data_IF_071116875262
#
_entry.id   IF_071116875262
#
_cell.length_a   1.000
_cell.length_b   1.000
_cell.length_c   1.000
_cell.angle_alpha   90.00
_cell.angle_beta   90.00
_cell.angle_gamma   90.00
#
_symmetry.space_group_name_H-M   'P 1'
#
loop_
_entity.id
_entity.type
_entity.pdbx_description
1 polymer ?
#
# COMPACT_ATOMS: atom_id res chain seq x y z
N UNK A 1 35.40 17.51 -28.92
CA UNK A 1 34.03 17.24 -28.84
C UNK A 1 33.14 16.76 -28.17
N UNK A 2 32.08 17.33 -27.90
CA UNK A 2 31.23 15.84 -27.10
C UNK A 2 30.82 14.51 -28.07
N UNK A 3 31.01 13.42 -27.63
CA UNK A 3 30.74 12.34 -28.10
C UNK A 3 29.63 12.09 -28.72
N UNK A 4 29.33 12.00 -29.74
CA UNK A 4 27.57 11.33 -30.37
C UNK A 4 27.07 10.18 -29.94
N UNK A 5 25.71 10.83 -29.27
CA UNK A 5 25.15 9.42 -28.08
C UNK A 5 24.42 9.21 -29.25
N UNK A 6 24.81 7.90 -29.74
CA UNK A 6 23.81 7.04 -30.73
C UNK A 6 22.91 6.41 -29.78
N UNK A 7 21.59 6.08 -30.51
CA UNK A 7 20.23 5.43 -29.68
C UNK A 7 21.06 3.78 -29.83
N UNK A 8 20.84 3.50 -28.46
CA UNK A 8 20.94 2.18 -28.01
C UNK A 8 20.03 1.97 -26.71
N UNK A 9 19.40 0.68 -26.88
CA UNK A 9 18.58 0.01 -25.74
C UNK A 9 19.25 -0.48 -24.68
N UNK A 10 21.03 -0.20 -24.65
CA UNK A 10 21.44 -0.35 -22.99
C UNK A 10 20.90 0.67 -21.96
N UNK A 11 20.72 0.12 -20.82
CA UNK A 11 20.90 0.53 -19.72
C UNK A 11 21.42 1.65 -19.47
N UNK A 12 21.48 2.59 -18.62
CA UNK A 12 22.37 4.03 -18.03
C UNK A 12 23.15 3.22 -16.77
N UNK A 13 24.44 3.20 -16.79
CA UNK A 13 25.51 2.93 -15.82
C UNK A 13 24.66 3.03 -14.62
N UNK A 14 24.48 2.47 -13.59
CA UNK A 14 24.31 2.72 -11.70
C UNK A 14 25.60 3.86 -11.62
N UNK A 15 26.60 3.71 -11.72
CA UNK A 15 27.97 5.18 -11.74
C UNK A 15 27.56 6.05 -12.67
N UNK A 16 26.91 6.57 -13.82
CA UNK A 16 26.65 7.66 -14.38
C UNK A 16 26.14 8.54 -13.20
N UNK A 17 27.23 9.67 -13.16
CA UNK A 17 26.82 10.81 -12.35
C UNK A 17 26.21 12.04 -13.10
N UNK A 18 25.22 12.63 -12.15
CA UNK A 18 25.20 13.89 -12.18
C UNK A 18 25.24 14.98 -11.71
N UNK A 19 25.51 16.05 -12.37
CA UNK A 19 26.66 17.26 -11.23
C UNK A 19 25.28 17.73 -10.63
N UNK A 20 26.13 18.21 -9.68
CA UNK A 20 25.83 18.66 -8.35
C UNK A 20 25.04 19.56 -8.29
N UNK A 21 25.08 20.69 -9.65
CA UNK A 21 24.31 21.71 -9.52
C UNK A 21 22.91 21.70 -10.44
N UNK A 22 22.81 20.28 -10.40
CA UNK A 22 21.18 19.50 -11.58
C UNK A 22 19.89 20.03 -10.09
N UNK A 23 18.89 21.49 -10.72
CA UNK A 23 18.43 21.27 -9.80
C UNK A 23 17.45 20.63 -9.08
N UNK A 24 17.67 19.07 -9.92
CA UNK A 24 16.77 17.80 -9.31
C UNK A 24 16.81 17.50 -7.84
N UNK A 25 18.47 17.72 -8.09
CA UNK A 25 18.82 16.76 -6.92
C UNK A 25 18.69 17.51 -5.41
N UNK A 26 18.82 18.29 -5.34
CA UNK A 26 18.15 19.56 -3.72
C UNK A 26 16.77 19.34 -3.61
N UNK A 27 16.34 19.19 -4.98
CA UNK A 27 14.68 19.10 -5.14
C UNK A 27 14.45 17.59 -3.92
N UNK A 28 15.16 16.38 -5.10
CA UNK A 28 14.78 15.18 -4.45
C UNK A 28 15.21 15.20 -2.69
N UNK A 29 16.13 15.76 -2.57
CA UNK A 29 17.12 15.40 -1.15
C UNK A 29 16.22 15.87 -0.17
N UNK A 30 15.48 17.20 -0.19
CA UNK A 30 14.87 17.87 0.53
C UNK A 30 13.66 17.23 0.71
N UNK A 31 12.81 16.36 0.21
CA UNK A 31 11.41 15.86 0.61
C UNK A 31 12.28 14.66 1.95
N UNK A 32 13.51 14.61 2.29
CA UNK A 32 14.07 13.56 3.31
C UNK A 32 13.94 14.53 4.98
N UNK A 33 13.65 14.16 5.49
CA UNK A 33 13.73 14.26 7.29
C UNK A 33 14.96 14.84 7.25
N UNK A 34 15.81 15.61 7.85
CA UNK A 34 17.57 15.66 8.59
C UNK A 34 18.07 14.62 9.22
N UNK A 35 17.73 13.76 10.06
CA UNK A 35 18.01 12.08 10.51
C UNK A 35 17.73 10.93 9.46
N UNK A 36 16.86 11.30 8.36
CA UNK A 36 17.23 10.34 7.32
C UNK A 36 18.05 10.34 5.71
N UNK A 37 18.41 12.01 6.01
CA UNK A 37 19.35 12.23 4.70
C UNK A 37 20.77 11.90 5.59
N UNK A 38 20.89 12.58 7.01
CA UNK A 38 22.18 11.20 7.46
C UNK A 38 22.37 10.17 7.70
N UNK A 39 21.04 9.21 7.79
CA UNK A 39 21.05 8.14 7.37
C UNK A 39 21.25 7.67 6.02
N UNK A 40 20.89 8.09 5.54
CA UNK A 40 21.14 7.77 3.84
C UNK A 40 22.78 7.97 3.35
N UNK A 41 22.95 8.99 4.08
CA UNK A 41 24.65 9.88 3.33
C UNK A 41 25.79 8.69 4.50
N UNK A 42 25.36 7.83 5.51
CA UNK A 42 25.69 6.75 6.41
C UNK A 42 25.99 5.69 5.62
N UNK A 43 24.89 5.42 4.67
CA UNK A 43 24.81 4.59 3.96
C UNK A 43 25.64 3.93 2.71
N UNK A 44 25.66 5.58 2.04
CA UNK A 44 26.23 5.92 0.70
C UNK A 44 27.93 5.70 1.19
N UNK A 45 28.34 6.37 2.75
CA UNK A 45 29.35 5.87 3.23
C UNK A 45 30.17 4.23 3.46
N UNK A 46 29.41 3.48 3.17
CA UNK A 46 29.36 2.36 4.13
C UNK A 46 30.57 1.27 2.73
N UNK A 47 31.21 0.80 3.21
CA UNK A 47 32.15 -0.07 2.41
C UNK A 47 31.81 -0.72 1.50
N UNK A 48 30.44 -1.07 1.31
CA UNK A 48 29.39 -1.99 0.65
C UNK A 48 29.15 -1.06 -0.97
N UNK A 49 29.08 0.51 -0.55
CA UNK A 49 28.61 1.03 -1.78
C UNK A 49 29.48 2.20 -2.15
N UNK A 50 30.68 1.66 -1.85
CA UNK A 50 31.88 2.41 -2.16
C UNK A 50 32.15 2.40 -4.12
N UNK A 51 32.12 1.64 -4.30
CA UNK A 51 32.57 1.64 -5.93
C UNK A 51 31.37 2.44 -7.16
N UNK A 52 30.27 2.68 -6.05
CA UNK A 52 29.05 3.02 -6.83
C UNK A 52 28.72 4.84 -6.10
N UNK A 53 28.90 5.03 -4.95
CA UNK A 53 28.74 5.84 -3.97
C UNK A 53 30.22 6.69 -3.30
N UNK A 54 31.37 6.82 -4.08
CA UNK A 54 32.40 7.23 -3.06
C UNK A 54 32.49 9.05 -3.35
N UNK A 55 32.85 9.20 -1.92
CA UNK A 55 33.01 10.92 -1.72
C UNK A 55 33.66 11.42 -2.16
N UNK A 56 34.16 12.61 -2.28
CA UNK A 56 35.03 13.54 -2.53
C UNK A 56 36.15 13.56 -1.43
N UNK A 57 37.15 12.59 -1.39
CA UNK A 57 38.38 12.88 -0.18
C UNK A 57 39.78 13.89 -0.50
N UNK A 58 40.07 14.64 0.45
CA UNK A 58 41.57 14.60 -0.01
C UNK A 58 42.39 14.21 -0.38
N UNK A 59 43.40 13.96 -1.46
CA UNK A 59 44.24 13.11 -1.76
C UNK A 59 45.53 13.75 -1.02
N UNK A 60 46.47 12.44 -0.67
CA UNK A 60 47.62 12.90 -0.36
C UNK A 60 48.38 14.20 -0.91
N UNK A 61 48.31 13.93 -2.55
CA UNK A 61 49.06 15.00 -3.39
C UNK A 61 48.69 16.09 -3.35
N UNK A 62 47.18 16.68 -3.11
CA UNK A 62 46.76 17.87 -2.64
C UNK A 62 47.24 18.61 -1.36
N UNK A 63 48.18 18.03 -0.87
CA UNK A 63 49.27 18.50 0.26
C UNK A 63 49.67 20.05 0.15
N UNK A 64 49.49 21.08 -1.01
CA UNK A 64 49.77 22.39 -1.15
C UNK A 64 48.71 23.19 -0.09
N UNK A 65 49.52 23.73 0.41
CA UNK A 65 48.09 24.55 1.56
C UNK A 65 47.18 25.36 0.56
N UNK A 66 47.31 25.59 -0.37
CA UNK A 66 46.75 26.78 -1.06
C UNK A 66 45.12 26.06 -2.02
N UNK A 67 45.47 24.68 -2.21
CA UNK A 67 43.92 24.79 -3.15
C UNK A 67 42.83 24.04 -2.44
N UNK A 68 42.84 23.80 -1.06
CA UNK A 68 41.45 24.00 -0.45
C UNK A 68 41.30 24.85 0.83
N UNK A 69 42.01 25.97 1.02
CA UNK A 69 42.44 26.73 2.11
C UNK A 69 41.16 28.00 1.52
N UNK A 70 40.47 28.36 0.37
CA UNK A 70 39.13 28.93 0.81
C UNK A 70 37.97 27.93 0.66
N UNK A 71 38.11 26.58 0.76
CA UNK A 71 36.67 25.72 0.71
C UNK A 71 36.23 25.87 2.11
N UNK A 72 34.24 26.46 1.59
CA UNK A 72 34.26 26.41 2.81
C UNK A 72 33.85 25.52 3.55
N UNK A 73 33.48 24.39 3.14
CA UNK A 73 33.57 22.55 3.19
C UNK A 73 34.64 21.67 3.04
N UNK A 74 35.79 22.14 3.39
CA UNK A 74 37.12 21.23 3.49
C UNK A 74 36.92 19.82 3.72
N UNK A 75 37.55 18.93 2.11
CA UNK A 75 37.33 17.51 2.28
C UNK A 75 37.85 16.51 3.09
N UNK A 76 37.53 15.88 3.73
CA UNK A 76 38.12 14.87 4.45
C UNK A 76 39.11 13.67 4.40
N UNK A 77 40.50 13.60 4.87
CA UNK A 77 41.63 12.86 4.39
C UNK A 77 40.89 11.25 4.45
N UNK A 78 40.05 11.15 5.20
CA UNK A 78 39.82 9.44 4.55
C UNK A 78 38.31 9.23 4.90
N UNK A 79 37.85 8.22 4.62
CA UNK A 79 36.50 7.89 4.39
C UNK A 79 35.97 7.59 6.00
N UNK A 80 37.05 6.71 7.11
CA UNK A 80 36.52 7.02 8.33
C UNK A 80 36.48 8.19 9.02
N UNK A 81 37.47 8.73 8.86
CA UNK A 81 36.97 10.21 9.58
C UNK A 81 36.10 11.11 9.13
N UNK A 82 35.32 10.71 7.96
CA UNK A 82 34.19 10.91 7.13
C UNK A 82 32.37 10.03 7.80
N UNK A 83 32.70 9.14 8.13
CA UNK A 83 31.71 8.48 8.93
C UNK A 83 31.57 9.04 10.34
N UNK A 84 32.79 9.40 10.95
CA UNK A 84 32.70 9.59 12.32
C UNK A 84 32.43 10.58 12.67
N UNK A 85 32.46 11.55 11.34
CA UNK A 85 31.70 13.40 11.24
C UNK A 85 30.03 12.91 11.06
N UNK A 86 29.56 12.27 10.13
CA UNK A 86 28.36 11.90 9.69
C UNK A 86 27.60 11.38 11.54
N UNK A 87 28.31 10.53 11.96
CA UNK A 87 27.56 9.89 13.06
C UNK A 87 27.30 10.61 14.21
N UNK A 88 28.53 11.45 14.44
CA UNK A 88 28.54 12.97 15.57
C UNK A 88 26.98 13.85 15.19
N UNK A 89 26.88 14.49 13.67
CA UNK A 89 26.02 14.66 13.42
C UNK A 89 24.55 14.48 13.39
N UNK A 90 24.50 13.19 13.92
CA UNK A 90 23.18 12.78 14.10
C UNK A 90 22.20 13.05 15.75
N UNK A 91 23.57 13.27 16.65
CA UNK A 91 23.53 14.15 17.88
C UNK A 91 23.32 15.61 18.15
N UNK A 92 23.94 15.79 16.95
CA UNK A 92 23.82 17.44 16.94
C UNK A 92 23.00 18.11 16.60
N UNK A 93 22.77 19.55 16.88
CA UNK A 93 21.46 19.69 16.67
C UNK A 93 22.16 21.07 15.07
N UNK A 94 21.13 20.42 13.86
CA UNK A 94 21.21 21.83 12.70
C UNK A 94 20.29 21.98 11.77
N UNK A 95 20.30 22.46 10.82
CA UNK A 95 19.16 22.61 9.76
C UNK A 95 19.29 21.84 8.88
N UNK A 96 18.26 21.29 7.91
CA UNK A 96 18.27 19.76 6.93
C UNK A 96 19.30 21.16 5.59
N UNK A 97 19.06 22.53 5.53
CA UNK A 97 19.43 23.35 4.24
C UNK A 97 21.02 23.37 4.75
N UNK A 98 21.63 23.72 6.02
CA UNK A 98 22.98 23.48 6.07
C UNK A 98 23.92 22.07 5.83
N UNK A 99 22.56 20.77 5.76
CA UNK A 99 23.62 19.81 5.70
C UNK A 99 23.32 19.00 4.29
N UNK A 100 22.60 20.02 3.79
CA UNK A 100 22.49 19.61 2.12
C UNK A 100 23.42 20.36 1.15
N UNK A 101 23.80 21.53 1.35
CA UNK A 101 24.70 22.72 1.28
C UNK A 101 25.79 21.96 1.35
N UNK A 102 26.62 21.18 2.39
CA UNK A 102 27.85 20.71 3.14
C UNK A 102 28.11 19.19 2.33
N UNK A 103 26.21 18.59 1.74
CA UNK A 103 26.43 17.09 0.90
C UNK A 103 26.74 17.91 -0.60
N UNK A 104 26.60 19.05 -1.01
CA UNK A 104 26.60 18.93 -2.51
C UNK A 104 27.71 19.80 -2.88
N UNK A 105 28.22 20.46 -2.19
CA UNK A 105 29.55 21.70 -2.04
C UNK A 105 30.26 21.01 -1.46
N UNK A 106 30.69 20.22 -0.48
CA UNK A 106 31.69 20.18 0.02
C UNK A 106 32.27 18.39 -0.35
N UNK A 107 31.06 17.31 0.08
CA UNK A 107 31.18 15.94 0.12
C UNK A 107 30.91 15.10 -1.29
N UNK A 108 29.90 15.46 -2.03
CA UNK A 108 29.64 15.61 -3.46
C UNK A 108 29.78 16.47 -3.91
N UNK A 109 30.79 17.51 -4.20
CA UNK A 109 30.61 18.16 -5.10
C UNK A 109 30.61 17.82 -6.23
N UNK A 110 31.03 16.48 -6.73
CA UNK A 110 30.82 16.76 -8.55
C UNK A 110 29.65 15.88 -8.88
N UNK A 111 28.73 15.82 -8.10
CA UNK A 111 27.60 15.21 -8.21
C UNK A 111 27.21 14.06 -7.46
N UNK A 112 26.18 13.25 -7.71
CA UNK A 112 25.63 12.05 -7.57
C UNK A 112 25.01 11.11 -8.05
N UNK A 113 25.79 10.03 -8.43
CA UNK A 113 25.20 8.61 -9.36
C UNK A 113 23.96 8.68 -9.24
N UNK A 114 23.58 7.72 -10.23
CA UNK A 114 22.48 7.03 -10.60
C UNK A 114 21.51 6.49 -9.46
N UNK A 115 22.45 5.28 -9.09
CA UNK A 115 22.49 4.42 -7.62
C UNK A 115 22.23 5.19 -6.43
N UNK A 116 22.76 6.42 -5.95
CA UNK A 116 22.86 7.31 -4.57
C UNK A 116 21.29 8.12 -4.89
N UNK A 117 20.95 8.57 -6.28
CA UNK A 117 19.51 8.99 -6.79
C UNK A 117 18.33 7.41 -6.10
N UNK A 118 18.73 6.36 -6.55
CA UNK A 118 17.70 6.05 -6.82
C UNK A 118 17.31 5.44 -5.08
N UNK A 119 18.57 4.75 -4.16
CA UNK A 119 18.22 4.64 -2.73
C UNK A 119 17.26 6.12 -1.87
N UNK A 120 17.99 7.43 -2.09
CA UNK A 120 17.14 8.44 -2.31
C UNK A 120 15.73 8.64 -2.00
N UNK A 121 15.32 7.64 -3.65
CA UNK A 121 13.92 7.82 -3.99
C UNK A 121 13.63 6.89 -3.12
N UNK A 122 14.09 5.40 -3.28
CA UNK A 122 13.73 4.00 -2.53
C UNK A 122 13.30 4.70 -0.87
N UNK A 123 13.88 5.44 -0.27
CA UNK A 123 13.85 6.09 1.51
C UNK A 123 13.01 7.14 1.29
N UNK A 124 12.44 7.82 0.22
CA UNK A 124 11.79 8.23 0.41
C UNK A 124 10.17 7.88 0.05
N UNK A 125 9.79 7.30 -0.42
CA UNK A 125 8.88 5.89 -0.49
C UNK A 125 8.73 5.02 0.58
N UNK A 126 9.73 5.07 1.58
CA UNK A 126 9.63 4.12 2.57
C UNK A 126 9.00 5.17 3.82
N UNK A 127 9.57 6.04 3.79
CA UNK A 127 9.16 7.38 4.70
C UNK A 127 7.94 8.12 4.34
N UNK A 128 7.51 7.83 3.26
CA UNK A 128 6.36 8.39 2.69
C UNK A 128 5.62 7.60 2.07
N UNK A 129 5.13 6.74 2.92
CA UNK A 129 4.22 5.49 1.65
C UNK A 129 3.25 5.50 0.93
N UNK A 130 2.18 6.98 1.30
CA UNK A 130 1.54 7.15 1.00
C UNK A 130 1.35 8.60 -0.39
N UNK A 131 3.04 9.01 -0.37
CA UNK A 131 3.19 9.46 -1.60
C UNK A 131 3.27 9.41 -3.17
N UNK A 132 2.95 7.60 -3.20
CA UNK A 132 2.90 7.36 -4.21
C UNK A 132 1.52 6.62 -4.59
N UNK A 133 0.35 6.92 -5.24
CA UNK A 133 -0.70 6.46 -5.71
C UNK A 133 -0.39 5.17 -6.65
N UNK A 134 -0.91 3.92 -6.39
CA UNK A 134 -0.42 2.63 -7.20
C UNK A 134 -1.74 2.00 -7.74
N UNK A 135 -1.57 1.35 -9.04
CA UNK A 135 -2.61 0.34 -9.59
C UNK A 135 -2.58 -0.70 -10.28
N UNK A 136 -3.17 -1.82 -9.74
CA UNK A 136 -3.25 -2.96 -9.60
C UNK A 136 -3.19 -3.44 -11.08
N UNK A 137 -2.66 -3.95 -11.56
CA UNK A 137 -2.62 -5.22 -13.25
C UNK A 137 -2.75 -6.47 -12.75
N UNK A 138 -3.82 -7.81 -13.64
CA UNK A 138 -3.37 -8.57 -13.68
C UNK A 138 -2.72 -9.19 -14.25
N UNK A 139 -2.18 -9.75 -14.54
CA UNK A 139 -1.31 -11.39 -15.46
C UNK A 139 -1.97 -12.37 -15.71
N UNK A 140 -2.72 -12.05 -17.09
CA UNK A 140 -3.07 -13.47 -17.32
C UNK A 140 -2.85 -13.78 -18.95
N UNK A 141 -2.64 -15.26 -18.74
CA UNK A 141 -1.67 -16.24 -19.55
C UNK A 141 -2.46 -15.40 -21.08
N UNK A 142 -1.89 -15.84 -22.02
CA UNK A 142 -2.69 -16.06 -23.54
C UNK A 142 -2.62 -17.44 -24.06
N UNK A 143 -1.99 -18.63 -23.07
CA UNK A 143 -2.07 -19.68 -23.61
C UNK A 143 -2.28 -20.63 -22.20
N UNK A 144 -3.45 -21.65 -22.78
CA UNK A 144 -3.65 -22.31 -21.58
C UNK A 144 -2.63 -23.32 -20.94
N UNK A 145 -1.38 -23.55 -21.77
CA UNK A 145 0.07 -24.22 -20.78
C UNK A 145 0.81 -22.96 -20.31
N UNK A 146 0.22 -21.70 -20.17
CA UNK A 146 1.33 -21.26 -19.25
C UNK A 146 0.77 -21.13 -18.09
N UNK A 147 2.02 -21.17 -16.42
CA UNK A 147 1.15 -21.30 -15.43
C UNK A 147 1.08 -19.96 -14.89
N UNK A 148 0.02 -19.68 -14.05
CA UNK A 148 -0.93 -18.08 -14.12
C UNK A 148 -0.10 -17.37 -13.23
N UNK A 149 0.92 -17.56 -12.66
CA UNK A 149 2.32 -16.91 -12.21
C UNK A 149 3.33 -16.94 -13.11
N UNK A 150 3.93 -16.07 -13.70
CA UNK A 150 5.36 -16.47 -14.57
C UNK A 150 5.94 -16.37 -13.61
N UNK A 151 6.79 -17.42 -13.93
CA UNK A 151 8.81 -17.64 -13.17
C UNK A 151 8.92 -16.32 -13.43
N UNK A 152 9.27 -15.50 -12.29
CA UNK A 152 9.73 -14.19 -12.33
C UNK A 152 11.89 -14.54 -11.63
N UNK A 153 12.77 -14.02 -12.80
CA UNK A 153 13.93 -13.69 -12.65
C UNK A 153 14.56 -12.72 -12.47
N UNK A 154 15.20 -11.73 -11.97
CA UNK A 154 15.05 -10.68 -11.52
C UNK A 154 16.23 -10.01 -13.01
N UNK A 155 17.34 -10.62 -13.15
CA UNK A 155 18.54 -10.37 -14.08
C UNK A 155 17.81 -10.63 -15.68
N UNK A 156 17.26 -11.69 -15.80
CA UNK A 156 17.04 -11.82 -17.03
C UNK A 156 15.90 -11.27 -17.50
N UNK A 157 14.50 -10.94 -16.46
CA UNK A 157 13.61 -9.64 -16.61
C UNK A 157 14.04 -8.53 -16.88
N UNK A 158 15.49 -7.99 -16.63
CA UNK A 158 15.73 -6.61 -16.93
C UNK A 158 16.57 -6.81 -17.95
N UNK A 159 16.88 -7.88 -18.81
CA UNK A 159 17.70 -8.00 -20.20
C UNK A 159 16.57 -7.97 -20.99
N UNK A 160 15.50 -8.80 -20.76
CA UNK A 160 14.15 -8.72 -21.92
C UNK A 160 13.90 -7.51 -21.73
N UNK A 161 13.43 -6.62 -20.60
CA UNK A 161 12.89 -5.02 -20.46
C UNK A 161 13.66 -4.48 -20.90
N UNK A 162 15.01 -4.19 -21.18
CA UNK A 162 16.12 -3.28 -21.93
C UNK A 162 15.86 -3.88 -23.23
N UNK A 163 15.50 -5.01 -23.99
CA UNK A 163 15.04 -4.69 -25.33
C UNK A 163 13.93 -4.88 -25.68
N UNK A 164 12.97 -5.20 -25.00
CA UNK A 164 11.75 -4.27 -25.24
C UNK A 164 11.88 -3.13 -25.60
N UNK A 165 12.44 -2.25 -24.06
CA UNK A 165 11.88 -0.36 -24.67
C UNK A 165 12.48 -0.42 -25.82
N UNK A 166 11.97 1.16 -26.98
CA UNK A 166 12.72 1.33 -27.54
C UNK A 166 13.77 2.10 -26.92
N UNK A 167 14.73 2.15 -28.26
CA UNK A 167 16.67 2.19 -28.16
C UNK A 167 16.39 4.23 -28.31
N UNK A 168 15.29 4.85 -28.30
CA UNK A 168 15.34 6.18 -27.94
C UNK A 168 15.23 7.24 -26.70
N UNK A 169 14.33 6.20 -25.79
CA UNK A 169 14.39 5.83 -24.46
C UNK A 169 15.56 5.39 -23.42
N UNK A 170 16.87 6.56 -22.84
CA UNK A 170 17.09 5.74 -22.10
C UNK A 170 17.09 5.58 -20.81
N UNK A 171 17.28 4.26 -20.00
CA UNK A 171 16.39 4.11 -18.75
C UNK A 171 17.20 3.66 -17.29
N UNK A 172 17.17 4.13 -16.70
CA UNK A 172 18.50 3.33 -15.42
C UNK A 172 16.93 2.59 -14.68
N UNK A 173 17.45 1.02 -14.07
CA UNK A 173 17.39 0.31 -13.32
C UNK A 173 17.76 0.15 -12.13
N UNK A 174 16.62 0.20 -10.63
CA UNK A 174 17.27 -0.35 -9.67
C UNK A 174 16.12 -1.08 -9.19
N UNK A 175 16.73 -2.49 -8.40
CA UNK A 175 15.77 -3.42 -7.74
C UNK A 175 16.23 -3.21 -6.28
N UNK A 176 14.96 -3.42 -5.76
CA UNK A 176 15.22 -3.38 -4.10
C UNK A 176 14.08 -4.36 -3.80
N UNK A 177 14.02 -4.98 -2.43
CA UNK A 177 13.11 -5.43 -1.36
C UNK A 177 12.92 -4.08 -0.16
N UNK A 178 11.74 -3.92 -0.33
CA UNK A 178 11.13 -2.68 0.88
C UNK A 178 11.50 -3.66 2.32
N UNK A 179 12.07 -3.14 3.30
CA UNK A 179 11.68 -3.93 4.23
C UNK A 179 10.05 -4.19 4.92
N UNK A 180 9.86 -5.26 5.56
CA UNK A 180 8.47 -5.57 5.78
C UNK A 180 7.35 -5.98 4.95
N UNK A 181 7.61 -5.57 3.91
CA UNK A 181 7.18 -5.89 2.42
C UNK A 181 7.01 -7.23 1.74
N UNK A 182 6.38 -8.27 1.38
CA UNK A 182 6.43 -9.27 1.11
C UNK A 182 6.67 -8.80 -0.84
N UNK A 183 7.08 -8.38 -1.39
CA UNK A 183 7.48 -7.56 -2.32
C UNK A 183 8.48 -7.32 -3.23
N UNK A 184 8.90 -7.39 -4.59
CA UNK A 184 9.94 -6.87 -4.76
C UNK A 184 9.82 -5.43 -5.70
N UNK A 185 10.36 -4.54 -5.69
CA UNK A 185 10.60 -3.05 -5.91
C UNK A 185 11.05 -2.99 -6.86
N UNK A 186 10.97 -2.30 -8.32
CA UNK A 186 11.67 -1.94 -9.39
C UNK A 186 11.65 -0.67 -9.79
N UNK A 187 12.86 0.18 -9.63
CA UNK A 187 12.44 1.37 -10.05
C UNK A 187 13.38 1.87 -11.36
N UNK A 188 12.32 2.22 -11.87
CA UNK A 188 12.52 2.58 -13.73
C UNK A 188 12.53 3.89 -13.47
N UNK A 189 13.70 4.68 -13.89
CA UNK A 189 13.77 6.33 -14.49
C UNK A 189 13.82 5.81 -15.86
N UNK A 190 13.04 6.58 -16.69
CA UNK A 190 13.26 7.03 -18.08
C UNK A 190 13.68 8.81 -18.32
N UNK A 191 14.34 8.63 -19.00
CA UNK A 191 15.26 9.54 -19.89
C UNK A 191 14.44 9.13 -21.39
N UNK A 192 13.76 10.95 -21.97
CA UNK A 192 13.19 10.79 -23.40
C UNK A 192 14.00 11.32 -24.60
N UNK A 193 15.55 12.04 -24.29
CA UNK A 193 16.42 12.65 -25.15
C UNK A 193 17.50 11.59 -25.28
N UNK A 194 18.24 10.34 -26.24
CA UNK A 194 19.11 9.78 -26.30
C UNK A 194 20.39 11.17 -26.30
N UNK A 195 19.95 12.03 -26.89
CA UNK A 195 20.69 13.19 -27.75
C UNK A 195 21.45 14.28 -26.76
N UNK A 196 21.19 14.37 -24.89
CA UNK A 196 21.99 15.05 -24.79
C UNK A 196 23.24 14.96 -24.25
N UNK A 197 24.17 15.59 -24.27
CA UNK A 197 26.46 15.32 -24.43
C UNK A 197 25.82 15.36 -22.56
N UNK A 198 25.82 16.25 -21.73
CA UNK A 198 25.78 16.37 -20.50
C UNK A 198 24.57 15.29 -19.68
N UNK A 199 24.59 14.39 -18.88
CA UNK A 199 24.00 13.86 -18.02
C UNK A 199 22.72 15.15 -17.15
N UNK A 200 21.69 14.73 -17.39
CA UNK A 200 20.66 16.01 -16.67
C UNK A 200 19.45 14.89 -16.33
N UNK A 201 18.80 15.34 -15.04
CA UNK A 201 17.26 14.61 -14.96
C UNK A 201 16.41 15.51 -15.35
N UNK A 202 16.87 16.64 -16.09
CA UNK A 202 15.91 17.24 -16.96
C UNK A 202 14.88 16.82 -17.55
N UNK A 203 13.31 16.79 -17.28
CA UNK A 203 12.60 15.36 -18.09
C UNK A 203 12.39 14.28 -17.71
N UNK A 204 13.47 13.76 -16.76
CA UNK A 204 12.93 12.31 -16.34
C UNK A 204 12.19 12.18 -15.48
N UNK A 205 11.69 10.72 -15.64
CA UNK A 205 10.46 10.45 -14.62
C UNK A 205 10.92 8.99 -14.39
N UNK A 206 10.63 8.99 -13.33
CA UNK A 206 10.44 7.62 -12.47
C UNK A 206 9.21 6.81 -12.31
N UNK A 207 9.06 5.94 -12.50
CA UNK A 207 8.08 4.85 -12.10
C UNK A 207 8.43 3.33 -11.31
N UNK A 208 7.74 3.13 -10.47
CA UNK A 208 8.01 2.05 -9.67
C UNK A 208 7.34 1.05 -9.73
N UNK A 209 7.30 -0.76 -10.61
CA UNK A 209 6.97 -1.35 -10.61
C UNK A 209 7.07 -2.46 -9.02
N UNK A 210 6.20 -2.51 -9.06
CA UNK A 210 5.80 -3.68 -7.74
C UNK A 210 5.51 -4.79 -8.39
N UNK A 211 6.18 -6.45 -7.51
CA UNK A 211 6.10 -7.66 -8.02
C UNK A 211 5.96 -7.90 -6.54
N UNK A 212 4.64 -8.63 -6.20
CA UNK A 212 4.44 -8.55 -4.83
C UNK A 212 4.35 -10.44 -4.94
N UNK A 213 5.32 -10.83 -3.90
CA UNK A 213 5.51 -12.27 -3.75
C UNK A 213 4.26 -13.32 -3.77
N UNK A 214 4.69 -14.57 -4.92
CA UNK A 214 3.55 -15.31 -5.17
C UNK A 214 2.35 -14.61 -5.34
N UNK A 215 2.33 -13.45 -6.45
CA UNK A 215 0.69 -13.21 -7.01
C UNK A 215 1.01 -13.01 -8.28
N UNK A 216 -0.32 -13.05 -9.22
CA UNK A 216 -0.46 -13.05 -10.17
C UNK A 216 -0.80 -11.91 -10.92
N UNK A 217 -0.70 -10.41 -10.03
CA UNK A 217 -0.84 -9.19 -9.91
C UNK A 217 0.57 -8.93 -9.93
N UNK A 218 0.41 -7.09 -10.75
CA UNK A 218 1.49 -6.26 -10.22
C UNK A 218 1.11 -5.26 -10.13
N UNK A 219 1.75 -4.45 -9.81
CA UNK A 219 1.59 -3.06 -9.00
C UNK A 219 2.45 -2.10 -10.09
N UNK A 220 1.56 -0.69 -10.21
CA UNK A 220 2.43 0.24 -10.85
C UNK A 220 1.99 1.90 -10.63
N UNK A 221 3.18 2.46 -10.11
CA UNK A 221 2.93 3.90 -9.66
C UNK A 221 2.31 4.54 -10.76
N UNK A 222 1.66 5.45 -9.97
CA UNK A 222 1.17 6.97 -10.78
C UNK A 222 2.76 7.65 -11.34
N UNK A 223 2.01 8.27 -12.90
CA UNK A 223 3.23 9.39 -12.95
C UNK A 223 2.73 10.09 -12.41
N UNK A 224 3.92 10.52 -11.62
CA UNK A 224 3.92 11.79 -10.70
C UNK A 224 3.94 12.96 -10.82
N UNK A 225 2.80 13.92 -11.36
CA UNK A 225 2.78 14.89 -12.35
C UNK A 225 3.06 15.63 -10.91
N UNK A 226 4.10 16.54 -10.82
CA UNK A 226 3.77 17.25 -9.99
C UNK A 226 3.23 18.32 -9.82
N UNK A 227 2.49 18.57 -8.58
CA UNK A 227 1.15 20.01 -8.49
C UNK A 227 2.45 21.19 -8.62
N UNK A 228 2.68 21.31 -9.78
CA UNK A 228 3.47 22.68 -10.45
C UNK A 228 2.12 23.97 -9.96
N UNK A 229 2.32 25.10 -9.13
CA UNK A 229 1.32 26.53 -9.01
C UNK A 229 2.74 27.14 -10.33
N UNK A 230 1.80 27.00 -11.65
CA UNK A 230 3.18 27.47 -12.89
C UNK A 230 2.69 26.73 -14.08
N UNK A 231 2.27 27.40 -15.29
CA UNK A 231 2.02 26.86 -16.57
C UNK A 231 3.38 25.64 -17.20
N UNK A 232 3.11 25.15 -16.81
CA UNK A 232 3.60 23.63 -17.46
C UNK A 232 2.78 23.49 -18.95
N UNK A 233 3.51 23.72 -19.72
CA UNK A 233 3.02 23.20 -21.07
C UNK A 233 2.53 21.90 -21.26
N UNK A 234 1.15 21.82 -21.82
CA UNK A 234 0.62 20.00 -21.91
C UNK A 234 1.40 19.25 -22.74
N UNK A 235 2.71 19.46 -23.50
CA UNK A 235 3.42 18.62 -24.07
C UNK A 235 3.83 17.24 -23.37
N UNK A 236 4.84 18.63 -22.01
CA UNK A 236 5.85 17.66 -20.89
C UNK A 236 5.07 16.89 -20.29
N UNK A 237 3.44 16.64 -19.79
CA UNK A 237 2.94 15.67 -19.63
C UNK A 237 2.30 14.54 -20.20
N UNK A 238 1.88 15.11 -21.55
CA UNK A 238 1.76 13.96 -21.91
C UNK A 238 3.07 12.96 -22.80
N UNK A 239 4.14 13.72 -22.72
CA UNK A 239 5.59 12.75 -22.67
C UNK A 239 5.34 11.93 -21.52
N UNK A 240 5.07 12.23 -20.19
CA UNK A 240 5.56 11.43 -19.19
C UNK A 240 4.64 10.20 -19.05
N UNK A 241 3.05 10.83 -19.73
CA UNK A 241 2.25 9.46 -19.44
C UNK A 241 2.61 8.44 -20.84
N UNK A 242 3.35 8.97 -21.68
CA UNK A 242 3.62 8.16 -23.71
C UNK A 242 4.51 7.17 -22.53
N UNK A 243 5.59 7.61 -22.00
CA UNK A 243 7.08 6.96 -21.29
C UNK A 243 6.04 6.08 -20.49
N UNK A 244 5.69 6.43 -19.29
CA UNK A 244 4.93 5.33 -18.74
C UNK A 244 3.74 3.91 -19.34
N UNK A 245 2.79 4.46 -20.43
CA UNK A 245 2.50 3.94 -21.16
C UNK A 245 3.44 2.48 -22.10
N UNK A 246 4.54 3.18 -22.20
CA UNK A 246 5.00 2.60 -23.44
C UNK A 246 6.03 1.49 -22.24
N UNK A 247 6.94 1.66 -21.33
CA UNK A 247 6.74 0.79 -20.29
C UNK A 247 5.79 0.02 -19.67
N UNK A 248 4.62 0.32 -19.41
CA UNK A 248 3.36 -0.50 -19.54
C UNK A 248 3.24 -1.98 -20.61
N UNK A 249 3.50 -1.04 -21.67
CA UNK A 249 3.31 -2.36 -23.23
C UNK A 249 4.43 -3.40 -23.00
N UNK A 250 5.87 -2.59 -22.89
CA UNK A 250 6.97 -3.33 -22.88
C UNK A 250 6.83 -4.67 -21.78
N UNK A 251 6.11 -4.13 -20.34
CA UNK A 251 6.51 -5.35 -19.26
C UNK A 251 5.80 -6.63 -19.27
N UNK A 252 4.58 -6.69 -20.25
CA UNK A 252 4.04 -7.96 -20.43
C UNK A 252 5.04 -9.02 -21.34
N UNK A 253 5.95 -8.24 -22.38
CA UNK A 253 6.61 -9.13 -23.17
C UNK A 253 8.02 -9.41 -22.35
N UNK A 254 8.28 -8.57 -21.43
CA UNK A 254 9.65 -8.81 -20.55
C UNK A 254 9.44 -10.00 -20.04
N UNK A 255 7.75 -9.99 -19.11
CA UNK A 255 7.52 -11.30 -18.37
C UNK A 255 7.31 -12.69 -19.57
N UNK A 256 7.09 -12.67 -20.26
CA UNK A 256 6.82 -13.61 -21.79
C UNK A 256 8.05 -14.52 -21.89
N UNK A 257 7.53 -15.79 -21.85
CA UNK A 257 8.93 -16.42 -22.62
C UNK A 257 8.04 -16.81 -23.84
N UNK A 258 8.92 -17.42 -25.17
CA UNK A 258 8.36 -18.89 -25.94
C UNK A 258 7.48 -19.72 -25.40
N UNK A 259 6.05 -20.06 -25.97
CA UNK A 259 4.75 -20.52 -25.11
C UNK A 259 4.29 -20.14 -24.22
N UNK A 260 4.53 -18.82 -23.30
CA UNK A 260 4.29 -18.69 -22.20
C UNK A 260 3.91 -16.98 -22.08
N UNK A 261 3.38 -16.68 -22.84
CA UNK A 261 3.01 -15.26 -23.02
C UNK A 261 1.80 -14.91 -22.40
N UNK A 262 2.22 -13.32 -21.61
CA UNK A 262 0.90 -12.69 -20.75
C UNK A 262 0.81 -11.95 -21.44
N UNK A 263 -0.68 -11.14 -20.71
CA UNK A 263 -0.95 -9.34 -21.20
C UNK A 263 -1.23 -8.66 -19.62
N UNK A 264 -1.30 -7.56 -19.55
CA UNK A 264 -1.70 -7.18 -18.47
C UNK A 264 -3.38 -6.59 -18.34
N UNK A 265 -4.38 -6.95 -17.74
CA UNK A 265 -5.82 -6.68 -17.42
C UNK A 265 -5.36 -5.61 -16.42
N UNK A 266 -6.31 -4.75 -16.59
CA UNK A 266 -6.63 -3.72 -15.30
C UNK A 266 -7.38 -4.21 -14.40
N UNK A 267 -7.31 -4.47 -13.62
CA UNK A 267 -8.48 -4.60 -12.18
C UNK A 267 -9.05 -3.69 -11.56
N UNK A 268 -9.26 -2.70 -11.98
CA UNK A 268 -9.49 -1.01 -11.50
C UNK A 268 -9.73 -0.86 -9.79
N UNK A 269 -8.27 -1.69 -8.95
CA UNK A 269 -7.72 -1.15 -7.85
C UNK A 269 -6.69 0.08 -8.19
N UNK A 270 -6.89 1.07 -7.20
CA UNK A 270 -6.26 1.99 -7.02
C UNK A 270 -5.91 2.70 -5.44
N UNK A 271 -4.64 2.22 -4.60
CA UNK A 271 -4.41 2.44 -3.63
C UNK A 271 -3.35 3.68 -3.30
N UNK A 272 -3.37 4.45 -2.50
CA UNK A 272 -2.23 5.06 -1.91
C UNK A 272 -0.67 4.19 -1.50
N UNK A 273 -1.59 2.68 -0.45
CA UNK A 273 -0.38 2.29 -0.11
C UNK A 273 -0.54 0.96 -0.73
N UNK A 274 0.92 0.57 -0.36
CA UNK A 274 1.62 -0.74 -1.06
C UNK A 274 0.76 -1.66 -0.23
N UNK A 275 0.85 -1.34 1.20
CA UNK A 275 0.53 -2.31 2.20
C UNK A 275 -1.01 -3.26 1.63
N UNK A 276 -2.27 -1.40 1.74
CA UNK A 276 -3.69 -1.78 0.73
C UNK A 276 -3.33 -2.54 -0.54
N UNK A 277 -2.24 -1.96 -1.41
CA UNK A 277 -2.56 -3.27 -2.41
C UNK A 277 -1.95 -4.49 -2.23
N UNK A 278 -1.00 -4.84 -1.78
CA UNK A 278 -0.53 -6.33 -0.50
C UNK A 278 -2.00 -7.11 0.16
N UNK A 279 -2.72 -6.27 0.58
CA UNK A 279 -4.08 -7.44 1.55
C UNK A 279 -5.14 -7.67 0.33
N UNK A 280 -4.80 -6.59 -0.78
CA UNK A 280 -6.07 -6.52 -1.49
C UNK A 280 -5.85 -7.93 -2.74
N UNK A 281 -4.59 -7.64 -2.84
CA UNK A 281 -4.27 -8.30 -4.53
C UNK A 281 -2.78 -8.52 -4.57
N UNK A 282 -2.28 -8.86 -3.22
CA UNK A 282 -1.03 -9.91 -2.63
C UNK A 282 -0.82 -11.74 -2.70
N UNK A 283 0.10 -12.40 -2.32
CA UNK A 283 -0.03 -13.58 -2.31
C UNK A 283 -0.67 -13.91 -1.16
N UNK A 284 -1.13 -13.14 -0.03
CA UNK A 284 -1.55 -13.99 1.09
C UNK A 284 -3.12 -13.81 1.09
N UNK A 285 -3.68 -14.60 2.40
CA UNK A 285 -5.18 -14.87 2.65
C UNK A 285 -6.31 -14.34 2.50
N UNK A 286 -5.54 -13.14 2.61
CA UNK A 286 -6.66 -11.32 2.10
C UNK A 286 -7.25 -10.80 1.14
N UNK A 287 -6.18 -11.71 0.15
CA UNK A 287 -7.03 -10.91 -1.17
C UNK A 287 -8.35 -11.56 -2.07
N UNK A 288 -8.34 -12.17 -1.65
CA UNK A 288 -10.13 -12.76 -1.70
C UNK A 288 -11.11 -13.17 -0.43
N UNK A 289 -10.87 -12.61 0.92
CA UNK A 289 -12.01 -12.82 1.71
C UNK A 289 -11.12 -11.41 2.43
N UNK A 290 -12.16 -10.23 1.80
CA UNK A 290 -12.49 -9.06 2.29
C UNK A 290 -13.65 -8.83 3.14
N UNK A 291 -13.71 -7.81 4.04
CA UNK A 291 -15.14 -7.64 4.68
C UNK A 291 -15.52 -8.95 5.36
N UNK A 292 -16.75 -9.22 5.59
CA UNK A 292 -17.58 -10.03 6.03
C UNK A 292 -16.84 -11.58 6.24
N UNK A 293 -16.02 -11.86 4.82
CA UNK A 293 -15.06 -12.80 4.78
C UNK A 293 -14.05 -13.16 5.24
N UNK A 294 -13.73 -11.75 6.26
CA UNK A 294 -12.62 -11.78 6.42
C UNK A 294 -12.24 -13.21 7.95
N UNK A 295 -13.40 -13.49 8.50
CA UNK A 295 -12.81 -14.45 9.45
C UNK A 295 -12.26 -15.75 8.69
N UNK A 296 -12.85 -15.99 7.57
CA UNK A 296 -11.57 -17.38 6.36
C UNK A 296 -10.36 -17.03 6.52
N UNK A 297 -9.72 -15.45 6.37
CA UNK A 297 -8.67 -15.51 5.98
C UNK A 297 -7.61 -15.30 7.21
N UNK A 298 -8.26 -15.57 8.71
CA UNK A 298 -7.96 -15.56 9.48
C UNK A 298 -7.70 -16.35 10.37
N UNK A 299 -8.23 -17.72 9.78
CA UNK A 299 -8.20 -19.42 10.24
C UNK A 299 -6.78 -19.80 10.76
N UNK A 300 -7.01 -20.55 12.36
CA UNK A 300 -5.71 -20.56 12.72
C UNK A 300 -5.53 -19.92 13.89
N UNK A 301 -6.94 -18.93 14.31
CA UNK A 301 -6.05 -17.48 15.45
C UNK A 301 -7.52 -17.91 16.85
N UNK A 302 -8.35 -18.75 16.19
CA UNK A 302 -9.22 -19.08 17.52
C UNK A 302 -9.32 -20.26 18.01
N UNK A 303 -9.66 -20.63 19.11
CA UNK A 303 -9.24 -21.55 20.00
C UNK A 303 -10.20 -23.25 19.62
N UNK A 304 -10.05 -23.95 19.22
CA UNK A 304 -10.81 -25.04 18.38
C UNK A 304 -10.57 -25.24 16.51
N UNK A 305 -9.64 -24.23 16.08
CA UNK A 305 -9.79 -24.09 15.10
C UNK A 305 -9.05 -25.24 14.45
N UNK A 306 -8.27 -26.22 14.96
CA UNK A 306 -7.76 -27.16 14.71
C UNK A 306 -8.40 -28.65 15.40
N UNK A 307 -8.33 -29.67 14.32
CA UNK A 307 -9.07 -31.11 15.31
C UNK A 307 -8.37 -31.62 16.03
N UNK A 308 -7.04 -31.18 16.64
CA UNK A 308 -6.03 -31.87 17.61
C UNK A 308 -5.99 -30.47 18.95
N UNK A 309 -7.15 -29.87 18.97
CA UNK A 309 -7.17 -28.91 20.14
C UNK A 309 -7.81 -29.54 21.19
N UNK A 310 -7.15 -29.76 22.32
CA UNK A 310 -8.06 -30.07 23.31
C UNK A 310 -8.44 -28.82 23.81
N UNK A 311 -9.84 -29.13 23.42
CA UNK A 311 -10.69 -28.20 23.43
C UNK A 311 -11.34 -28.59 25.27
N UNK A 312 -11.44 -27.65 26.09
CA UNK A 312 -12.44 -27.79 27.42
C UNK A 312 -13.59 -27.79 26.68
N UNK A 313 -14.38 -28.73 27.58
CA UNK A 313 -15.68 -28.95 27.22
C UNK A 313 -17.06 -27.30 27.67
N UNK A 314 -16.32 -26.42 28.03
CA UNK A 314 -17.28 -25.37 28.50
C UNK A 314 -17.06 -24.49 26.80
N UNK A 315 -16.04 -24.68 25.64
CA UNK A 315 -16.06 -24.02 24.78
C UNK A 315 -16.87 -24.19 23.70
N UNK A 316 -17.04 -25.57 23.75
CA UNK A 316 -18.29 -25.88 22.52
C UNK A 316 -19.63 -24.93 22.17
N UNK A 317 -20.04 -24.39 23.59
CA UNK A 317 -21.45 -23.86 23.50
C UNK A 317 -20.95 -22.47 22.59
N UNK A 318 -19.99 -21.85 22.50
CA UNK A 318 -19.93 -20.54 21.90
C UNK A 318 -19.19 -20.53 20.19
N UNK A 319 -19.20 -21.69 19.60
CA UNK A 319 -19.16 -21.77 18.58
C UNK A 319 -19.95 -22.24 17.43
N UNK A 320 -21.04 -22.64 17.78
CA UNK A 320 -22.58 -23.30 17.34
C UNK A 320 -23.57 -22.12 18.00
N UNK A 321 -23.51 -21.26 18.61
CA UNK A 321 -25.01 -20.48 18.96
C UNK A 321 -24.48 -19.01 19.59
N UNK A 322 -24.36 -18.49 18.05
CA UNK A 322 -24.92 -16.93 18.13
C UNK A 322 -25.74 -16.99 18.31
N UNK A 323 -26.98 -16.63 19.31
CA UNK A 323 -28.42 -15.97 19.32
C UNK A 323 -29.32 -16.80 18.56
N UNK A 324 -30.02 -17.91 18.56
CA UNK A 324 -31.21 -18.44 18.35
C UNK A 324 -32.48 -17.38 19.00
N UNK A 325 -32.51 -16.22 19.17
CA UNK A 325 -33.08 -15.30 19.99
C UNK A 325 -33.60 -14.20 18.48
N UNK A 326 -33.43 -14.55 17.35
CA UNK A 326 -33.45 -13.37 16.15
C UNK A 326 -34.38 -14.49 15.12
N UNK A 327 -35.48 -14.77 15.52
CA UNK A 327 -36.31 -14.83 13.96
C UNK A 327 -37.80 -15.58 14.64
N UNK A 328 -38.93 -13.92 14.62
CA UNK A 328 -40.02 -13.96 14.76
C UNK A 328 -41.05 -14.55 15.49
N UNK A 329 -41.75 -13.95 15.90
CA UNK A 329 -43.33 -14.47 16.74
C UNK A 329 -44.24 -13.09 16.11
N UNK A 330 -44.04 -13.86 14.97
CA UNK A 330 -45.94 -13.37 14.54
C UNK A 330 -46.55 -14.26 13.94
N UNK A 331 -47.38 -14.58 14.78
CA UNK A 331 -48.36 -15.89 14.64
C UNK A 331 -49.66 -16.07 15.46
N UNK A 332 -50.31 -15.58 15.47
CA UNK A 332 -51.88 -15.47 15.97
C UNK A 332 -52.26 -16.60 16.14
N UNK A 333 -53.08 -16.75 17.62
CA UNK A 333 -53.85 -17.58 17.49
C UNK A 333 -55.03 -17.14 18.87
N UNK A 334 -56.08 -17.48 18.74
CA UNK A 334 -57.29 -16.82 19.68
C UNK A 334 -57.83 -17.93 20.63
N UNK A 335 -58.46 -17.81 21.61
CA UNK A 335 -59.10 -18.19 22.20
C UNK A 335 -58.72 -18.20 24.14
N UNK A 336 -59.21 -17.98 24.89
CA UNK A 336 -60.34 -17.82 25.31
C UNK A 336 -60.80 -19.23 26.43
N UNK A 337 -61.24 -18.27 27.67
CA UNK A 337 -61.17 -19.27 28.82
C UNK A 337 -60.84 -18.82 30.43
N UNK A 338 -61.70 -18.73 30.84
CA UNK A 338 -61.38 -18.32 32.54
C UNK A 338 -61.07 -19.37 33.03
N UNK A 339 -60.06 -19.25 34.66
CA UNK A 339 -60.81 -19.16 35.70
C UNK A 339 -59.96 -19.09 37.13
N UNK A 340 -60.67 -18.48 37.93
CA UNK A 340 -59.99 -18.02 39.08
C UNK A 340 -59.24 -19.16 39.99
N UNK A 341 -58.71 -18.42 41.03
CA UNK A 341 -58.80 -18.95 42.51
C UNK A 341 -57.75 -19.43 43.30
N UNK A 342 -57.48 -18.86 44.34
CA UNK A 342 -57.06 -19.04 45.47
C UNK A 342 -56.09 -19.08 46.46
N UNK A 343 -55.23 -18.24 46.87
CA UNK A 343 -54.60 -18.52 48.36
C UNK A 343 -54.18 -19.42 48.81
N UNK A 344 -53.20 -19.79 49.61
CA UNK A 344 -53.21 -19.40 51.32
C UNK A 344 -51.95 -19.87 51.74
N UNK A 345 -51.71 -20.07 53.16
CA UNK A 345 -50.34 -19.57 53.88
C UNK A 345 -50.13 -20.79 55.05
N UNK A 346 -48.90 -20.63 55.06
CA UNK A 346 -48.13 -21.40 56.42
C UNK A 346 -46.59 -21.60 56.45
N UNK A 347 -45.99 -21.02 57.01
CA UNK A 347 -45.10 -20.74 58.39
C UNK A 347 -44.86 -22.34 59.03
N UNK A 348 -43.86 -22.48 59.42
CA UNK A 348 -42.84 -21.70 60.35
C UNK A 348 -41.47 -22.43 60.81
N UNK A 349 -40.80 -21.25 60.98
CA UNK A 349 -39.58 -21.49 61.82
C UNK A 349 -38.85 -22.61 62.48
N UNK A 350 -37.51 -23.04 62.65
CA UNK A 350 -36.78 -22.70 63.44
C UNK A 350 -35.11 -23.01 63.60
N UNK A 351 -33.93 -21.78 63.59
CA UNK A 351 -33.17 -21.76 64.54
C UNK A 351 -31.69 -22.66 64.28
N UNK A 352 -30.77 -22.63 64.15
CA UNK A 352 -29.81 -21.02 64.32
C UNK A 352 -28.11 -21.19 64.16
N UNK A 353 -27.41 -20.56 63.32
CA UNK A 353 -25.94 -19.87 63.78
C UNK A 353 -25.38 -19.03 62.67
N UNK A 354 -25.48 -17.73 63.23
CA UNK A 354 -24.35 -16.45 63.03
C UNK A 354 -23.40 -16.38 61.75
N UNK A 355 -23.36 -15.17 61.11
CA UNK A 355 -23.04 -14.37 60.65
C UNK A 355 -21.46 -13.90 60.86
N UNK A 356 -21.03 -13.05 59.47
CA UNK A 356 -21.43 -11.73 59.05
C UNK A 356 -20.78 -11.83 57.53
N UNK A 357 -22.19 -10.79 57.17
CA UNK A 357 -21.61 -9.57 55.62
C UNK A 357 -20.93 -10.03 54.36
N UNK A 358 -21.43 -9.00 53.75
CA UNK A 358 -20.71 -8.24 52.79
C UNK A 358 -20.51 -8.80 50.87
N UNK A 359 -21.86 -8.56 50.58
CA UNK A 359 -21.66 -7.65 49.19
C UNK A 359 -22.49 -8.33 48.71
N UNK A 360 -23.59 -7.24 47.78
CA UNK A 360 -24.59 -7.83 47.24
C UNK A 360 -24.33 -7.93 45.86
N UNK A 361 -25.62 -8.73 45.43
CA UNK A 361 -25.64 -9.38 43.96
C UNK A 361 -26.33 -8.04 43.50
N UNK A 362 -25.38 -7.07 42.59
CA UNK A 362 -26.10 -6.11 42.01
C UNK A 362 -27.11 -6.50 40.88
N UNK A 363 -28.38 -5.99 41.45
CA UNK A 363 -29.56 -5.76 40.31
C UNK A 363 -28.73 -5.51 39.33
N UNK A 364 -28.85 -6.26 38.22
CA UNK A 364 -28.49 -5.77 36.56
C UNK A 364 -29.52 -4.80 36.30
N UNK A 365 -28.70 -3.74 36.21
CA UNK A 365 -29.71 -2.16 36.29
C UNK A 365 -30.34 -3.25 34.31
N UNK A 366 -31.62 -2.78 34.11
CA UNK A 366 -32.22 -2.41 32.73
C UNK A 366 -30.79 -1.78 31.71
N UNK A 367 -30.51 -2.93 31.31
CA UNK A 367 -29.86 -2.00 29.98
C UNK A 367 -30.45 -0.47 29.20
N UNK A 368 -30.28 0.02 28.72
CA UNK A 368 -31.01 1.35 28.15
C UNK A 368 -30.85 0.97 26.51
N UNK A 369 -32.87 0.79 26.43
CA UNK A 369 -32.78 0.33 24.76
C UNK A 369 -31.55 1.25 23.95
N UNK A 370 -31.48 2.34 23.88
CA UNK A 370 -30.66 2.75 22.90
C UNK A 370 -29.22 2.23 23.19
N UNK A 371 -28.80 1.69 24.29
CA UNK A 371 -27.29 0.54 24.48
C UNK A 371 -27.82 -0.45 23.93
N UNK A 372 -28.67 -1.21 24.14
CA UNK A 372 -29.08 -2.65 22.92
C UNK A 372 -28.73 -2.77 21.99
N UNK A 373 -29.65 -1.99 21.24
CA UNK A 373 -29.69 -1.07 19.92
C UNK A 373 -28.55 -0.76 19.36
N UNK A 374 -27.37 0.21 19.82
CA UNK A 374 -26.60 0.56 19.86
C UNK A 374 -25.29 -0.90 20.06
N UNK A 375 -25.31 -1.70 20.63
CA UNK A 375 -24.70 -3.58 21.03
C UNK A 375 -24.62 -4.09 19.48
N UNK A 376 -26.23 -3.94 19.07
CA UNK A 376 -26.54 -4.83 17.75
C UNK A 376 -25.77 -3.93 16.87
N UNK A 377 -26.28 -2.99 16.65
CA UNK A 377 -25.43 -2.24 15.10
C UNK A 377 -24.07 -2.51 15.03
N UNK A 378 -22.70 -2.63 16.46
CA UNK A 378 -21.90 -2.84 16.64
C UNK A 378 -21.54 -4.13 15.83
N UNK A 379 -22.54 -4.97 16.13
CA UNK A 379 -22.18 -7.14 15.56
C UNK A 379 -22.15 -6.95 14.89
N UNK A 380 -23.34 -6.41 13.82
CA UNK A 380 -23.89 -6.31 12.91
C UNK A 380 -22.66 -5.65 12.24
N UNK A 381 -21.93 -4.57 11.70
CA UNK A 381 -21.07 -3.96 11.67
C UNK A 381 -19.72 -4.58 11.55
N UNK A 382 -19.03 -5.23 12.72
CA UNK A 382 -18.23 -6.64 12.60
C UNK A 382 -18.48 -7.56 11.69
N UNK A 383 -19.65 -8.44 11.57
CA UNK A 383 -20.31 -9.52 10.96
C UNK A 383 -19.78 -9.15 9.29
N UNK A 384 -20.24 -7.75 8.90
CA UNK A 384 -20.20 -6.89 8.21
C UNK A 384 -19.06 -6.83 7.28
N UNK A 385 -17.79 -6.23 7.82
CA UNK A 385 -17.03 -5.70 7.71
C UNK A 385 -15.65 -6.65 8.14
N UNK A 386 -16.15 -7.71 8.72
CA UNK A 386 -14.85 -8.87 9.25
C UNK A 386 -14.24 -7.94 10.50
N UNK A 387 -12.69 -8.57 10.63
CA UNK A 387 -12.02 -8.58 11.45
C UNK A 387 -10.90 -8.36 10.45
N UNK A 388 -9.95 -8.48 9.47
CA UNK A 388 -8.99 -8.47 8.35
C UNK A 388 -8.64 -6.70 8.72
N UNK A 389 -7.50 -6.80 8.91
CA UNK A 389 -6.81 -6.04 9.32
C UNK A 389 -7.15 -4.47 7.42
N UNK A 390 -7.50 -3.47 7.92
CA UNK A 390 -8.50 -2.37 6.96
C UNK A 390 -7.09 -2.16 6.17
N UNK A 391 -7.38 -2.46 4.67
CA UNK A 391 -7.20 -2.26 3.18
C UNK A 391 -7.27 -0.62 3.09
N UNK A 392 -6.83 0.55 3.35
CA UNK A 392 -7.82 2.05 3.31
C UNK A 392 -7.80 2.29 1.90
N UNK A 393 -8.97 2.03 1.43
CA UNK A 393 -9.27 3.14 0.21
C UNK A 393 -9.42 4.20 0.13
N UNK A 394 -8.92 5.48 -0.52
CA UNK A 394 -9.49 6.89 -0.45
C UNK A 394 -10.54 7.44 -1.09
N UNK A 395 -10.60 6.40 -2.50
CA UNK A 395 -11.81 6.29 -3.79
C UNK A 395 -12.25 5.30 -3.78
N UNK A 396 -13.53 4.97 -3.95
CA UNK A 396 -14.89 4.16 -4.44
C UNK A 396 -15.72 4.31 -5.07
N UNK A 397 -15.61 3.98 -6.10
CA UNK A 397 -15.98 4.83 -7.71
C UNK A 397 -17.02 3.81 -8.36
N UNK A 398 -18.68 3.67 -7.88
CA UNK A 398 -19.25 2.83 -8.38
C UNK A 398 -20.43 3.03 -9.14
N UNK A 399 -20.82 2.35 -10.61
CA UNK A 399 -22.02 2.49 -11.52
C UNK A 399 -22.93 1.27 -11.10
N UNK A 400 -24.04 1.33 -10.75
CA UNK A 400 -24.97 0.31 -10.85
C UNK A 400 -25.85 0.36 -12.00
N UNK A 401 -25.56 -0.94 -12.61
CA UNK A 401 -26.88 -0.87 -13.48
C UNK A 401 -27.56 -2.15 -13.11
N UNK A 402 -27.85 -2.41 -12.32
CA UNK A 402 -29.09 -3.53 -11.77
C UNK A 402 -30.25 -3.57 -12.24
N UNK A 403 -31.03 -4.51 -12.49
CA UNK A 403 -32.99 -3.71 -12.68
C UNK A 403 -33.35 -3.40 -11.29
N UNK A 404 -34.45 -2.32 -11.70
CA UNK A 404 -34.63 -1.82 -10.31
C UNK A 404 -35.35 -3.40 -9.56
N UNK A 405 -35.72 -3.53 -8.25
CA UNK A 405 -36.42 -4.30 -7.58
C UNK A 405 -37.81 -4.38 -7.65
N UNK A 406 -38.16 -5.67 -8.45
CA UNK A 406 -39.53 -6.46 -8.63
C UNK A 406 -39.75 -6.32 -10.41
N UNK A 407 -38.70 -5.65 -10.64
CA UNK A 407 -38.48 -5.88 -12.48
C UNK A 407 -37.91 -7.27 -12.95
N UNK A 408 -38.34 -7.78 -13.80
CA UNK A 408 -37.87 -9.21 -14.64
C UNK A 408 -36.98 -8.29 -15.32
N UNK A 409 -36.28 -9.89 -16.20
CA UNK A 409 -34.79 -9.42 -17.18
C UNK A 409 -35.52 -8.43 -18.13
N UNK A 410 -34.76 -7.17 -18.80
CA UNK A 410 -34.90 -7.01 -19.33
C UNK A 410 -35.87 -5.36 -18.86
N UNK A 411 -36.36 -5.14 -17.47
CA UNK A 411 -36.61 -3.99 -16.79
C UNK A 411 -36.25 -3.21 -16.65
N UNK A 412 -36.87 -1.62 -16.01
CA UNK A 412 -36.06 -0.42 -16.31
C UNK A 412 -34.64 -0.56 -15.16
N UNK A 413 -33.81 -0.32 -15.86
CA UNK A 413 -32.29 -0.68 -15.28
C UNK A 413 -31.96 1.02 -15.17
N UNK A 414 -32.15 1.46 -13.87
CA UNK A 414 -31.22 3.08 -13.59
C UNK A 414 -29.69 3.11 -13.52
N UNK A 415 -29.47 3.56 -14.27
CA UNK A 415 -28.02 4.00 -14.08
C UNK A 415 -27.88 4.84 -12.72
N UNK A 416 -27.09 4.43 -11.65
CA UNK A 416 -26.84 5.56 -10.74
C UNK A 416 -25.10 5.25 -10.37
N UNK A 417 -24.44 6.60 -9.86
CA UNK A 417 -22.94 6.26 -9.77
C UNK A 417 -22.94 6.61 -8.56
N UNK A 418 -22.39 6.29 -7.78
CA UNK A 418 -22.21 6.68 -6.33
C UNK A 418 -20.47 6.64 -5.85
N UNK A 419 -20.23 7.66 -5.43
CA UNK A 419 -18.54 7.82 -5.44
C UNK A 419 -18.28 8.10 -3.84
N UNK A 420 -17.40 7.71 -3.21
CA UNK A 420 -17.55 8.02 -1.82
C UNK A 420 -15.70 8.21 -1.68
N UNK A 421 -15.43 9.01 -0.81
CA UNK A 421 -14.47 9.90 -0.85
C UNK A 421 -14.12 9.81 0.89
N UNK A 422 -12.49 9.72 1.33
CA UNK A 422 -11.94 9.48 2.75
C UNK A 422 -10.77 9.45 2.63
N UNK A 423 -10.54 9.12 3.90
CA UNK A 423 -8.99 8.64 3.97
C UNK A 423 -8.87 6.80 3.81
N UNK A 424 -9.66 6.38 4.97
CA UNK A 424 -10.09 5.20 4.55
C UNK A 424 -11.98 4.83 4.10
N UNK A 425 -12.40 4.51 3.40
CA UNK A 425 -14.01 4.47 2.64
C UNK A 425 -14.87 3.11 3.52
N UNK A 426 -14.18 2.13 3.32
CA UNK A 426 -14.85 1.00 3.81
C UNK A 426 -14.94 1.22 5.78
N UNK A 427 -13.72 1.82 6.14
CA UNK A 427 -13.98 2.26 7.52
C UNK A 427 -15.13 3.13 8.15
N UNK A 428 -15.24 4.35 7.40
CA UNK A 428 -16.07 5.82 7.10
C UNK A 428 -17.29 4.79 7.12
N UNK A 429 -17.76 3.87 6.05
CA UNK A 429 -18.72 3.15 5.74
C UNK A 429 -19.12 2.80 7.59
N UNK A 430 -18.67 1.58 7.95
CA UNK A 430 -18.57 0.77 9.21
C UNK A 430 -19.28 1.73 10.13
N UNK A 431 -17.90 2.83 10.58
CA UNK A 431 -18.56 3.82 11.52
C UNK A 431 -19.68 4.15 11.38
N UNK A 432 -20.62 4.60 9.64
CA UNK A 432 -21.72 4.93 10.01
C UNK A 432 -22.99 3.68 10.17
N UNK A 433 -22.56 2.71 9.97
CA UNK A 433 -23.17 1.60 10.52
C UNK A 433 -23.67 1.60 11.70
N UNK A 434 -22.60 1.97 12.35
CA UNK A 434 -22.36 1.41 14.08
C UNK A 434 -22.84 2.63 14.62
N UNK A 435 -23.06 3.59 13.89
CA UNK A 435 -23.98 5.21 14.39
C UNK A 435 -25.40 4.73 14.12
N UNK A 436 -25.80 4.43 12.97
CA UNK A 436 -27.28 4.08 12.76
C UNK A 436 -27.80 4.52 11.74
N UNK A 437 -26.36 5.37 11.39
CA UNK A 437 -27.11 5.96 9.67
C UNK A 437 -27.40 5.36 8.49
N UNK A 438 -26.63 3.84 8.48
CA UNK A 438 -26.76 2.80 7.42
C UNK A 438 -26.99 2.13 8.16
N UNK A 439 -28.22 1.37 7.28
CA UNK A 439 -28.91 -0.31 8.38
C UNK A 439 -27.87 -0.87 7.27
N UNK A 440 -27.27 -1.29 8.27
CA UNK A 440 -26.42 -2.76 8.19
C UNK A 440 -26.55 -4.40 7.58
N UNK A 441 -28.05 -4.72 8.01
CA UNK A 441 -28.94 -5.89 7.64
C UNK A 441 -29.07 -5.53 5.61
N UNK A 442 -29.40 -4.42 5.36
CA UNK A 442 -29.71 -4.20 4.00
C UNK A 442 -28.54 -3.80 3.39
N UNK A 443 -27.35 -3.50 3.76
CA UNK A 443 -26.68 -2.80 3.51
C UNK A 443 -25.88 -4.10 1.77
N UNK A 444 -26.01 -3.71 0.47
CA UNK A 444 -24.83 -4.89 -0.24
C UNK A 444 -23.54 -5.03 0.26
N UNK A 445 -23.27 -6.33 -0.21
CA UNK A 445 -21.92 -6.72 0.02
C UNK A 445 -20.81 -5.81 -0.45
N UNK A 446 -20.92 -5.38 -1.95
CA UNK A 446 -19.99 -4.15 -2.60
C UNK A 446 -19.57 -3.12 -1.57
N UNK A 447 -20.64 -2.75 -1.06
CA UNK A 447 -19.95 -1.68 0.37
C UNK A 447 -19.41 -1.74 1.31
N UNK A 448 -18.58 -3.29 1.68
CA UNK A 448 -18.17 -3.64 3.12
C UNK A 448 -16.93 -3.82 2.46
N UNK A 449 -16.54 -3.69 0.72
CA UNK A 449 -15.00 -3.72 0.37
C UNK A 449 -14.58 -5.14 -0.20
N UNK A 450 -15.45 -6.57 -0.04
CA UNK A 450 -15.39 -7.47 -0.20
C UNK A 450 -15.08 -7.90 -2.02
N UNK A 451 -15.48 -6.76 -2.63
CA UNK A 451 -14.69 -6.95 -4.21
C UNK A 451 -12.99 -6.64 -4.19
N UNK A 452 -12.74 -5.82 -3.18
CA UNK A 452 -11.14 -5.50 -3.40
C UNK A 452 -10.81 -4.26 -4.35
N UNK A 453 -11.87 -4.18 -4.74
CA UNK A 453 -11.69 -2.87 -5.85
C UNK A 453 -12.00 -1.62 -5.29
N UNK A 454 -11.28 -0.73 -6.14
CA UNK A 454 -11.46 1.07 -6.22
C UNK A 454 -12.88 1.66 -6.96
N UNK A 455 -13.35 0.62 -7.90
CA UNK A 455 -14.51 1.39 -8.62
C UNK A 455 -14.32 -0.28 -9.76
N UNK A 456 -15.81 0.43 -10.06
CA UNK A 456 -16.66 -1.02 -11.30
C UNK A 456 -18.17 -0.64 -11.49
N UNK A 457 -18.47 -1.90 -12.16
CA UNK A 457 -20.01 -1.30 -12.46
C UNK A 457 -20.78 -2.93 -11.67
N UNK A 458 -22.10 -3.00 -11.16
CA UNK A 458 -22.46 -3.62 -10.33
C UNK A 458 -23.44 -4.30 -11.01
N UNK A 459 -23.35 -5.36 -10.95
CA UNK A 459 -24.63 -6.45 -11.77
C UNK A 459 -24.50 -7.56 -10.91
N UNK A 460 -26.42 -8.07 -10.44
CA UNK A 460 -26.44 -9.20 -9.84
C UNK A 460 -25.67 -8.79 -8.26
N UNK A 461 -26.28 -7.53 -7.98
CA UNK A 461 -25.60 -7.06 -6.47
C UNK A 461 -24.09 -7.04 -6.27
N UNK A 462 -23.50 -7.81 -7.23
CA UNK A 462 -21.71 -7.75 -6.99
C UNK A 462 -20.80 -6.61 -7.65
N UNK A 463 -20.09 -6.32 -7.09
CA UNK A 463 -19.06 -5.36 -7.91
C UNK A 463 -18.12 -5.89 -8.75
N UNK A 464 -18.18 -5.70 -10.23
CA UNK A 464 -17.07 -6.11 -11.48
C UNK A 464 -16.33 -5.24 -11.44
N UNK A 465 -14.88 -5.71 -11.57
CA UNK A 465 -13.47 -4.74 -11.55
C UNK A 465 -12.94 -4.97 -13.36
#
# INVERSE_FOLDING_TARGET
>A
MPPLSVPTSAALSPSLLIPSTDPAIPRILSKLSRPALISLTLDWLDDRNQPLSAPYLASADDSSDDLHAGDFYPPHSSLEDLREFYTDLQSTRGTRTALLDRLLTGDYRHGLTLYQLAMADTLILQTHPTSQKWSAYALTPSHPSAPPIPRFHPPTFLKALQRALPPDIKAHYNLDRPPGLPLLLLRVMLLDTPYATTPSLSGAKVVYVAFPDASPHIFLSAASSPPTTGTATTANENTARDLRRTLIACLPTALSRPRARYTLASTNLSARSLEAMIALRGGGRTGKAQGGWGGYALSGRKAGDTPLESVAPVLREVVGGTNRNVAGEVGKLVGGGEKDGKEEEGEEVDLLHEVPEGRGKGMKRPLDPGAETAKRRRLIAQARFGDVPSAPLELVDVRIEDPFPGEKEGGWCPSVRVVFRGSDVFKGVRGLVERGVVEGEKMPGWMTGEGGVSGGVVKGGRVGG
#
